data_IF_600523526192
#
_entry.id   IF_600523526192
#
_cell.length_a   1.000
_cell.length_b   1.000
_cell.length_c   1.000
_cell.angle_alpha   90.00
_cell.angle_beta   90.00
_cell.angle_gamma   90.00
#
_symmetry.space_group_name_H-M   'P 1'
#
loop_
_entity.id
_entity.type
_entity.pdbx_description
1 polymer ?
#
# COMPACT_ATOMS: atom_id res chain seq x y z
N UNK A 1 -27.92 12.47 -7.94
CA UNK A 1 -26.13 11.59 -7.73
C UNK A 1 -25.30 12.48 -7.15
N UNK A 2 -25.32 12.00 -5.78
CA UNK A 2 -24.17 13.00 -4.53
C UNK A 2 -22.68 12.80 -5.39
N UNK A 3 -21.63 12.79 -4.87
CA UNK A 3 -20.54 13.19 -4.90
C UNK A 3 -20.08 11.54 -4.16
N UNK A 4 -20.20 10.60 -3.38
CA UNK A 4 -20.05 9.89 -3.00
C UNK A 4 -20.84 8.58 -4.05
N UNK A 5 -21.57 8.74 -4.43
CA UNK A 5 -22.29 8.11 -5.21
C UNK A 5 -21.35 8.08 -6.80
N UNK A 6 -20.80 9.09 -7.47
CA UNK A 6 -20.24 9.31 -8.29
C UNK A 6 -18.65 8.55 -7.93
N UNK A 7 -17.84 8.65 -7.02
CA UNK A 7 -16.48 7.90 -6.56
C UNK A 7 -17.22 6.89 -6.72
N UNK A 8 -17.89 6.23 -5.84
CA UNK A 8 -18.48 4.76 -6.20
C UNK A 8 -18.51 4.08 -7.01
N UNK A 9 -19.27 4.81 -8.40
CA UNK A 9 -19.66 4.15 -9.81
C UNK A 9 -18.28 4.47 -9.75
N UNK A 10 -17.29 5.60 -10.17
CA UNK A 10 -16.04 5.72 -10.61
C UNK A 10 -15.20 4.78 -10.76
N UNK A 11 -15.02 4.10 -9.04
CA UNK A 11 -14.30 3.12 -8.58
C UNK A 11 -14.97 1.42 -9.36
N UNK A 12 -16.00 2.16 -9.28
CA UNK A 12 -16.69 -0.15 -9.69
C UNK A 12 -16.69 -0.36 -11.01
N UNK A 13 -16.47 1.06 -11.72
CA UNK A 13 -16.66 1.11 -13.57
C UNK A 13 -14.73 0.92 -13.42
N UNK A 14 -14.17 0.92 -12.38
CA UNK A 14 -12.55 0.99 -13.29
C UNK A 14 -12.19 -0.62 -13.72
N UNK A 15 -11.41 -0.03 -14.71
CA UNK A 15 -10.82 -1.14 -15.34
C UNK A 15 -9.29 -0.87 -15.63
N UNK A 16 -8.85 -2.07 -17.03
CA UNK A 16 -7.38 -1.87 -17.02
C UNK A 16 -6.57 -0.67 -17.21
N UNK A 17 -6.26 -0.14 -16.58
CA UNK A 17 -5.04 1.18 -16.88
C UNK A 17 -4.34 0.88 -18.87
N UNK A 18 -4.61 2.27 -19.33
CA UNK A 18 -4.09 2.07 -20.60
C UNK A 18 -2.49 1.96 -20.49
N UNK A 19 -1.69 1.68 -21.32
CA UNK A 19 -0.06 1.42 -21.13
C UNK A 19 0.50 2.60 -20.61
N UNK A 20 0.37 4.09 -20.78
CA UNK A 20 1.19 4.78 -19.86
C UNK A 20 0.89 4.75 -18.72
N UNK A 21 -0.44 4.76 -18.09
CA UNK A 21 -0.60 4.74 -16.93
C UNK A 21 -0.31 3.49 -16.45
N UNK A 22 -0.33 2.37 -16.70
CA UNK A 22 0.63 1.15 -16.03
C UNK A 22 1.94 1.62 -15.96
N UNK A 23 2.67 2.09 -16.92
CA UNK A 23 3.91 2.17 -16.60
C UNK A 23 4.23 3.27 -15.12
N UNK A 24 3.20 4.00 -15.10
CA UNK A 24 3.63 5.52 -14.13
C UNK A 24 2.97 4.62 -12.80
N UNK A 25 1.93 3.31 -12.70
CA UNK A 25 2.04 2.96 -11.37
C UNK A 25 2.91 1.50 -11.43
N UNK A 26 3.88 1.12 -12.11
CA UNK A 26 4.53 0.40 -12.21
C UNK A 26 5.92 1.07 -11.50
N UNK A 27 6.05 2.46 -11.81
CA UNK A 27 6.84 3.31 -11.02
C UNK A 27 6.68 3.88 -9.52
N UNK A 28 5.62 3.72 -9.69
CA UNK A 28 5.38 4.50 -8.24
C UNK A 28 5.24 3.18 -7.37
N UNK A 29 4.87 1.93 -7.84
CA UNK A 29 5.01 0.66 -6.98
C UNK A 29 6.34 0.50 -6.72
N UNK A 30 7.47 0.57 -7.22
CA UNK A 30 9.11 0.36 -7.09
C UNK A 30 9.57 1.46 -6.41
N UNK A 31 9.11 2.90 -6.85
CA UNK A 31 9.56 3.63 -5.68
C UNK A 31 9.08 3.19 -3.93
N UNK A 32 7.64 2.93 -4.11
CA UNK A 32 7.03 2.92 -2.55
C UNK A 32 7.93 1.29 -1.90
N UNK A 33 7.69 0.62 -3.05
CA UNK A 33 8.63 -0.93 -1.94
C UNK A 33 9.98 -0.57 -1.83
N UNK A 34 10.90 0.21 -2.90
CA UNK A 34 12.08 0.92 -2.35
C UNK A 34 12.42 1.43 -1.07
N UNK A 35 11.27 2.36 -0.52
CA UNK A 35 11.19 3.21 0.41
C UNK A 35 10.95 2.16 1.55
N UNK A 36 9.91 1.44 1.37
CA UNK A 36 9.49 0.48 2.43
C UNK A 36 10.38 -0.41 3.04
N UNK A 37 11.15 -1.19 2.05
CA UNK A 37 12.78 -1.83 2.16
C UNK A 37 13.98 -0.91 3.08
N UNK A 38 13.76 -0.07 2.61
CA UNK A 38 15.36 0.68 2.99
C UNK A 38 14.64 1.55 4.57
N UNK A 39 13.20 1.58 4.76
CA UNK A 39 13.01 1.65 6.37
C UNK A 39 13.55 0.56 7.19
N UNK A 40 13.30 -0.69 6.62
CA UNK A 40 13.52 -1.34 7.15
C UNK A 40 14.98 -1.70 7.98
N UNK A 41 16.11 -0.78 7.53
CA UNK A 41 17.23 -0.64 8.19
C UNK A 41 17.64 0.39 8.96
N UNK A 42 16.37 1.39 9.21
CA UNK A 42 16.60 2.68 10.32
C UNK A 42 16.31 1.77 11.17
N UNK A 43 16.55 2.73 12.63
CA UNK A 43 16.22 2.32 14.04
C UNK A 43 14.58 2.24 14.18
N UNK A 44 13.84 3.54 13.79
CA UNK A 44 12.66 3.56 13.66
C UNK A 44 12.19 2.03 13.06
N UNK A 45 12.88 1.77 11.99
CA UNK A 45 11.55 1.32 11.19
C UNK A 45 11.94 -0.60 12.43
N UNK A 46 13.17 -1.34 12.33
CA UNK A 46 13.86 -2.28 13.63
C UNK A 46 12.83 -1.97 14.59
N UNK A 47 12.87 -0.78 15.01
CA UNK A 47 11.99 -0.78 16.61
C UNK A 47 10.25 -1.31 16.06
N UNK A 48 9.55 -0.62 15.05
CA UNK A 48 8.40 -1.05 14.35
C UNK A 48 7.94 -2.55 13.86
N UNK A 49 9.11 -3.83 13.15
CA UNK A 49 8.93 -4.91 12.70
C UNK A 49 9.48 -5.40 14.37
N UNK A 50 10.43 -5.00 15.39
CA UNK A 50 9.85 -5.91 16.73
C UNK A 50 8.50 -5.61 17.55
N UNK A 51 8.29 -4.16 17.67
CA UNK A 51 6.92 -4.01 18.33
C UNK A 51 5.85 -4.92 17.61
N UNK A 52 5.97 -5.09 16.07
CA UNK A 52 4.97 -6.32 15.17
C UNK A 52 4.86 -7.48 15.83
N UNK A 53 6.26 -8.00 15.98
CA UNK A 53 6.23 -9.56 16.39
C UNK A 53 5.89 -9.32 17.78
N UNK A 54 6.55 -8.53 18.91
CA UNK A 54 5.59 -9.26 19.72
C UNK A 54 4.00 -8.77 20.25
N UNK A 55 3.23 -7.91 19.24
CA UNK A 55 1.65 -8.18 19.63
C UNK A 55 1.44 -9.29 18.37
N UNK A 56 1.89 -10.04 17.90
CA UNK A 56 1.94 -10.94 17.50
C UNK A 56 1.85 -11.97 17.88
N UNK A 57 3.37 -12.30 18.84
CA UNK A 57 3.33 -13.29 19.96
C UNK A 57 2.63 -13.45 21.07
N UNK A 58 1.41 -12.18 21.10
CA UNK A 58 0.55 -11.89 22.30
C UNK A 58 -1.45 -12.23 21.73
N UNK A 59 -0.65 -13.04 20.80
CA UNK A 59 -2.34 -13.63 19.93
C UNK A 59 -3.79 -13.18 19.74
N UNK A 60 -3.14 -11.82 19.43
CA UNK A 60 -4.13 -10.89 18.65
C UNK A 60 -4.28 -11.56 17.45
N UNK A 61 -4.68 -12.85 17.00
CA UNK A 61 -4.62 -12.86 15.99
C UNK A 61 -5.86 -12.80 14.58
N UNK A 62 -6.80 -12.61 15.37
CA UNK A 62 -8.01 -11.65 14.91
C UNK A 62 -7.22 -10.36 14.06
N UNK A 63 -6.34 -9.57 14.23
CA UNK A 63 -5.35 -8.41 13.52
C UNK A 63 -4.68 -8.69 12.70
N UNK A 64 -4.29 -10.09 12.44
CA UNK A 64 -2.90 -10.01 11.76
C UNK A 64 -2.81 -9.54 10.33
N UNK A 65 -3.69 -9.13 9.76
CA UNK A 65 -4.41 -8.21 8.64
C UNK A 65 -3.81 -6.84 8.50
N UNK A 66 -4.88 -6.40 9.21
CA UNK A 66 -4.88 -5.19 9.75
C UNK A 66 -3.35 -4.86 10.06
N UNK A 67 -3.19 -5.28 11.14
CA UNK A 67 -1.17 -5.16 11.91
C UNK A 67 -0.36 -4.67 10.36
N UNK A 68 -0.16 -6.00 9.90
CA UNK A 68 0.32 -6.33 8.43
C UNK A 68 0.30 -4.88 7.77
N UNK A 69 -0.72 -4.99 7.61
CA UNK A 69 -1.32 -3.89 6.68
C UNK A 69 -0.58 -2.40 6.95
N UNK A 70 -0.83 -2.09 8.39
CA UNK A 70 -0.27 -0.92 9.37
C UNK A 70 1.08 -0.74 9.08
N UNK A 71 1.84 -1.87 9.36
CA UNK A 71 2.95 -1.94 9.53
C UNK A 71 3.65 -1.65 8.08
N UNK A 72 3.54 -2.18 7.16
CA UNK A 72 3.47 -1.56 5.69
C UNK A 72 3.70 -0.47 4.98
N UNK A 73 2.59 0.50 5.61
CA UNK A 73 2.33 1.20 5.31
C UNK A 73 3.04 3.15 5.89
N UNK A 74 3.15 1.92 7.45
CA UNK A 74 4.00 3.13 8.14
C UNK A 74 5.57 2.68 7.82
N UNK A 75 6.03 1.49 7.65
CA UNK A 75 7.44 1.30 6.78
C UNK A 75 7.50 2.31 5.64
N UNK A 76 6.63 1.82 4.58
CA UNK A 76 7.01 2.87 3.39
C UNK A 76 6.86 4.30 3.68
N UNK A 77 6.75 4.74 4.60
CA UNK A 77 6.63 6.22 4.83
C UNK A 77 7.55 6.80 6.03
N UNK A 78 7.77 5.60 6.85
CA UNK A 78 9.00 6.43 7.81
C UNK A 78 10.61 7.02 7.51
N UNK A 79 10.91 6.64 6.32
CA UNK A 79 12.01 7.20 5.41
C UNK A 79 11.89 8.33 5.15
N UNK A 80 10.49 8.83 4.71
CA UNK A 80 10.37 10.15 4.02
C UNK A 80 10.66 10.15 2.28
N UNK A 81 11.39 8.78 2.64
CA UNK A 81 11.94 9.22 0.59
C UNK A 81 11.21 8.52 -0.26
N UNK A 82 9.68 7.87 -0.02
CA UNK A 82 8.69 7.78 -0.90
C UNK A 82 8.43 9.16 -1.69
N UNK A 83 7.72 8.83 -3.12
CA UNK A 83 7.46 9.49 -3.58
C UNK A 83 5.69 10.56 -3.04
N UNK A 84 5.71 11.74 -3.54
CA UNK A 84 4.90 12.77 -3.08
C UNK A 84 3.99 13.12 -3.96
N UNK A 85 2.59 13.02 -3.94
CA UNK A 85 1.70 14.04 -5.56
C UNK A 85 1.61 14.91 -4.57
N UNK A 86 2.20 16.13 -5.48
CA UNK A 86 2.61 17.60 -5.34
C UNK A 86 1.17 18.26 -5.16
N UNK A 87 0.16 18.03 -6.09
CA UNK A 87 -1.03 18.90 -5.82
C UNK A 87 -2.11 18.42 -4.87
N UNK A 88 -2.32 17.41 -3.54
CA UNK A 88 -2.40 17.11 -3.04
C UNK A 88 -1.82 17.17 -1.48
N UNK A 89 -0.16 17.64 -1.86
CA UNK A 89 0.34 17.54 -0.53
C UNK A 89 0.83 16.11 0.34
N UNK A 90 0.11 14.92 -0.38
CA UNK A 90 0.41 13.90 0.20
C UNK A 90 1.19 12.79 -0.14
N UNK A 91 1.49 11.36 0.18
CA UNK A 91 2.03 10.53 -0.19
C UNK A 91 1.37 9.25 -0.72
N UNK A 92 0.17 9.11 -1.56
CA UNK A 92 -1.00 8.52 -1.78
C UNK A 92 -0.37 6.75 -1.71
N UNK A 93 1.00 6.93 -2.28
CA UNK A 93 2.06 5.11 -2.89
C UNK A 93 1.91 4.71 -1.52
N UNK A 94 2.73 5.15 -0.44
CA UNK A 94 2.66 4.45 1.03
C UNK A 94 1.23 3.54 1.42
N UNK A 95 0.48 4.56 1.41
CA UNK A 95 -1.61 3.77 1.99
C UNK A 95 -1.55 3.05 0.57
N UNK A 96 -1.76 3.37 -0.53
CA UNK A 96 -2.33 2.78 -1.95
C UNK A 96 -1.40 1.25 -1.73
N UNK A 97 -0.28 1.18 -2.37
CA UNK A 97 0.36 -0.21 -2.78
C UNK A 97 0.89 -0.95 -1.61
N UNK A 98 0.90 -0.56 -0.44
CA UNK A 98 1.23 -1.90 1.03
C UNK A 98 -0.33 -2.28 0.62
N UNK A 99 -1.71 -1.37 0.50
CA UNK A 99 -2.78 -1.85 0.84
C UNK A 99 -2.86 -2.87 -0.68
N UNK A 100 -2.63 -2.76 -1.84
CA UNK A 100 -3.16 -3.65 -2.60
C UNK A 100 -2.30 -4.76 -2.31
N UNK A 101 -1.34 -4.31 -2.19
CA UNK A 101 -0.24 -6.04 -1.75
C UNK A 101 -0.42 -6.84 -1.04
N UNK A 102 -0.89 -6.34 0.18
CA UNK A 102 -1.64 -7.19 1.15
C UNK A 102 -2.73 -7.88 0.99
N UNK A 103 -3.61 -6.62 0.57
CA UNK A 103 -5.36 -7.46 0.25
C UNK A 103 -5.12 -8.35 -1.08
N UNK A 104 -3.81 -8.24 -2.23
CA UNK A 104 -3.62 -9.17 -3.05
C UNK A 104 -3.63 -10.48 -2.54
N UNK A 105 -2.38 -10.55 -1.34
CA UNK A 105 -1.91 -12.11 -0.60
C UNK A 105 -2.82 -12.40 -0.18
N UNK A 106 -3.82 -12.12 0.16
CA UNK A 106 -4.73 -12.84 1.48
C UNK A 106 -5.70 -13.39 0.18
N UNK A 107 -6.08 -13.09 -1.31
CA UNK A 107 -6.88 -13.01 -1.93
C UNK A 107 -6.53 -14.41 -2.87
N UNK A 108 -7.52 -15.21 -3.36
CA UNK A 108 -7.20 -16.12 -3.86
C UNK A 108 -7.29 -15.53 -5.44
N UNK A 109 -6.70 -16.10 -6.22
CA UNK A 109 -7.11 -15.96 -7.42
C UNK A 109 -7.08 -14.78 -8.35
N UNK A 110 -6.15 -13.60 -7.37
CA UNK A 110 -5.61 -12.73 -8.04
C UNK A 110 -4.30 -12.51 -8.94
N UNK A 111 -4.29 -11.46 -10.48
CA UNK A 111 -3.61 -11.69 -11.33
C UNK A 111 -2.71 -10.37 -10.99
N UNK A 112 -1.82 -10.24 -11.75
CA UNK A 112 -0.75 -9.30 -11.65
C UNK A 112 -1.62 -7.74 -12.35
N UNK A 113 -2.47 -7.46 -13.25
CA UNK A 113 -3.08 -6.81 -13.71
C UNK A 113 -4.48 -6.59 -12.60
N UNK A 114 -5.06 -7.61 -12.12
CA UNK A 114 -5.80 -6.77 -11.03
C UNK A 114 -5.48 -5.97 -10.34
N UNK A 115 -3.93 -6.51 -9.85
CA UNK A 115 -3.39 -5.24 -8.85
C UNK A 115 -3.28 -4.39 -9.49
N UNK A 116 -2.69 -4.09 -10.78
CA UNK A 116 -2.23 -2.76 -11.27
C UNK A 116 -3.53 -1.52 -11.57
N UNK A 117 -4.75 -2.80 -11.97
CA UNK A 117 -6.23 -2.11 -11.82
C UNK A 117 -6.53 -1.22 -10.37
N UNK A 118 -5.80 -2.15 -9.55
CA UNK A 118 -6.47 -1.44 -8.05
C UNK A 118 -5.42 -0.64 -7.51
N UNK A 119 -4.43 -0.53 -8.01
CA UNK A 119 -3.27 0.73 -7.33
C UNK A 119 -4.11 2.37 -8.15
#
# INVERSE_FOLDING_TARGET
>A
MTALEKLGRYVAESSQPSDPLRDLVELHLIDTVGAWIASTRTSEGANLLRFRAMVCANGRAGEALALDLATRCALARLSEIDNIHLPSMTTPGAIVIPGALTLAAATADIAADDLIAAI
#
